data_IF_075833485139
#
_entry.id   IF_075833485139
#
_cell.length_a   1.000
_cell.length_b   1.000
_cell.length_c   1.000
_cell.angle_alpha   90.00
_cell.angle_beta   90.00
_cell.angle_gamma   90.00
#
_symmetry.space_group_name_H-M   'P 1'
#
loop_
_entity.id
_entity.type
_entity.pdbx_description
1 polymer ?
#
# COMPACT_ATOMS: atom_id res chain seq x y z
N UNK A 1 -31.80 -27.09 -52.81
CA UNK A 1 -31.97 -25.81 -52.29
C UNK A 1 -33.16 -26.31 -51.78
N UNK A 2 -33.38 -26.29 -50.38
CA UNK A 2 -32.96 -25.38 -48.82
C UNK A 2 -34.17 -25.81 -48.06
N UNK A 3 -33.56 -25.95 -46.53
CA UNK A 3 -32.62 -25.58 -45.67
C UNK A 3 -33.47 -26.15 -44.44
N UNK A 4 -32.41 -26.74 -43.63
CA UNK A 4 -32.85 -27.46 -42.50
C UNK A 4 -33.06 -26.42 -41.60
N UNK A 5 -33.66 -26.52 -40.54
CA UNK A 5 -34.23 -26.45 -38.61
C UNK A 5 -34.71 -25.40 -38.27
N UNK A 6 -35.16 -24.93 -37.20
CA UNK A 6 -35.50 -24.57 -36.24
C UNK A 6 -34.39 -24.44 -35.21
N UNK A 7 -33.68 -24.10 -34.52
CA UNK A 7 -33.04 -23.22 -33.50
C UNK A 7 -33.53 -23.44 -32.27
N UNK A 8 -32.54 -24.84 -31.45
CA UNK A 8 -32.43 -24.42 -30.16
C UNK A 8 -31.22 -23.14 -29.87
N UNK A 9 -31.62 -22.31 -29.45
CA UNK A 9 -30.58 -21.06 -28.79
C UNK A 9 -30.80 -21.14 -26.59
N UNK A 10 -30.17 -22.42 -26.66
CA UNK A 10 -29.48 -22.71 -24.93
C UNK A 10 -29.09 -21.09 -24.93
N UNK A 11 -29.23 -20.31 -24.34
CA UNK A 11 -28.53 -19.10 -23.67
C UNK A 11 -28.02 -20.04 -22.75
N UNK A 12 -26.83 -20.17 -22.75
CA UNK A 12 -25.64 -20.52 -21.77
C UNK A 12 -25.09 -18.97 -21.18
N UNK A 13 -25.52 -18.66 -20.02
CA UNK A 13 -25.35 -17.51 -19.24
C UNK A 13 -24.32 -17.73 -18.21
N UNK A 14 -23.13 -17.81 -18.90
CA UNK A 14 -21.67 -17.40 -17.94
C UNK A 14 -22.11 -16.51 -17.49
N UNK A 15 -22.59 -16.80 -15.96
CA UNK A 15 -22.15 -15.62 -14.96
C UNK A 15 -20.66 -15.51 -14.46
N UNK A 16 -19.71 -14.41 -15.10
CA UNK A 16 -18.47 -14.08 -14.60
C UNK A 16 -18.98 -13.41 -13.61
N UNK A 17 -18.83 -13.61 -12.68
CA UNK A 17 -18.69 -12.83 -11.37
C UNK A 17 -17.52 -11.94 -11.55
N UNK A 18 -17.61 -10.89 -11.45
CA UNK A 18 -16.48 -9.98 -10.98
C UNK A 18 -15.98 -10.36 -9.70
N UNK A 19 -14.97 -10.95 -9.66
CA UNK A 19 -13.81 -11.00 -8.53
C UNK A 19 -13.61 -9.01 -8.33
N UNK A 20 -14.45 -8.20 -7.06
CA UNK A 20 -14.27 -7.24 -6.74
C UNK A 20 -12.71 -7.63 -6.47
N UNK A 21 -12.02 -7.01 -6.96
CA UNK A 21 -10.60 -6.98 -6.40
C UNK A 21 -10.35 -5.69 -5.72
N UNK A 22 -11.14 -5.81 -4.72
CA UNK A 22 -11.16 -4.84 -3.50
C UNK A 22 -9.23 -4.23 -3.56
N UNK A 23 -8.60 -3.38 -4.56
CA UNK A 23 -7.50 -2.60 -4.54
C UNK A 23 -7.91 -1.52 -3.93
N UNK A 24 -7.25 -2.40 -2.22
CA UNK A 24 -7.41 -0.87 -1.68
C UNK A 24 -5.79 -0.25 -2.41
N UNK A 25 -6.14 0.58 -2.80
CA UNK A 25 -5.07 1.72 -3.37
C UNK A 25 -5.10 2.67 -2.00
N UNK A 26 -4.22 2.71 -1.15
CA UNK A 26 -3.90 3.50 -0.49
C UNK A 26 -3.70 4.83 -1.15
N UNK A 27 -4.59 5.62 -0.82
CA UNK A 27 -4.77 6.54 -1.58
C UNK A 27 -3.49 7.56 -1.80
N UNK A 28 -4.05 8.65 -2.91
CA UNK A 28 -2.80 9.27 -2.80
C UNK A 28 -2.52 9.90 -1.45
N UNK A 29 -1.20 10.13 -0.67
CA UNK A 29 -0.68 11.03 0.61
C UNK A 29 -1.68 12.70 0.20
N UNK A 30 -2.33 12.69 1.39
CA UNK A 30 -2.40 14.24 1.67
C UNK A 30 -1.13 14.83 2.05
N UNK A 31 -1.22 16.58 2.10
CA UNK A 31 -0.28 16.81 1.90
C UNK A 31 0.36 16.87 3.14
N UNK A 32 -0.22 16.90 4.22
CA UNK A 32 -0.11 16.83 5.49
C UNK A 32 0.97 14.95 6.22
N UNK A 33 0.58 14.44 5.25
CA UNK A 33 1.24 12.91 5.39
C UNK A 33 2.55 13.19 4.70
N UNK A 34 2.40 13.74 3.75
CA UNK A 34 3.56 14.03 2.53
C UNK A 34 4.86 14.50 2.96
N UNK A 35 4.29 15.84 3.99
CA UNK A 35 4.96 16.91 4.92
C UNK A 35 5.92 15.76 5.61
N UNK A 36 4.97 15.41 6.74
CA UNK A 36 5.53 14.58 7.38
C UNK A 36 6.43 13.18 6.98
N UNK A 37 6.44 12.59 6.12
CA UNK A 37 7.18 11.92 5.57
C UNK A 37 8.36 12.60 5.31
N UNK A 38 8.55 13.77 4.77
CA UNK A 38 9.75 14.50 4.24
C UNK A 38 10.41 15.16 5.11
N UNK A 39 9.68 15.65 6.20
CA UNK A 39 10.38 16.19 7.35
C UNK A 39 11.22 15.13 8.52
N UNK A 40 10.72 13.92 8.18
CA UNK A 40 11.10 12.83 9.28
C UNK A 40 12.24 12.13 7.81
N UNK A 41 12.25 12.51 6.78
CA UNK A 41 13.58 11.77 5.97
C UNK A 41 14.35 13.18 5.82
N UNK A 42 14.16 14.36 5.78
CA UNK A 42 15.06 15.42 6.15
C UNK A 42 15.66 16.08 7.22
N UNK A 43 15.11 15.33 8.30
CA UNK A 43 15.52 15.12 9.33
C UNK A 43 16.66 13.99 9.75
N UNK A 44 17.14 12.82 8.80
CA UNK A 44 17.44 12.10 8.96
C UNK A 44 17.33 10.65 9.79
N UNK A 45 15.85 10.95 10.73
CA UNK A 45 15.28 9.78 11.18
C UNK A 45 15.03 8.62 10.59
N UNK A 46 15.26 8.75 9.15
CA UNK A 46 14.72 7.17 8.60
C UNK A 46 16.06 6.88 8.42
N UNK A 47 17.69 7.42 8.91
CA UNK A 47 18.63 6.57 8.27
C UNK A 47 19.24 6.18 9.09
N UNK A 48 18.66 5.81 10.78
CA UNK A 48 18.62 4.44 11.71
C UNK A 48 18.31 3.44 11.06
N UNK A 49 18.89 2.23 11.89
CA UNK A 49 18.47 0.63 11.93
C UNK A 49 16.95 0.66 12.37
N UNK A 50 15.62 1.09 11.27
CA UNK A 50 14.34 0.69 10.87
C UNK A 50 14.24 -0.48 11.46
N UNK A 51 12.70 -1.21 11.73
CA UNK A 51 13.15 -2.43 12.59
C UNK A 51 12.61 -3.31 11.01
N UNK A 52 12.70 -4.44 11.16
CA UNK A 52 12.65 -5.60 10.08
C UNK A 52 11.17 -5.78 10.26
N UNK A 53 10.40 -6.48 9.17
CA UNK A 53 8.85 -6.89 9.34
C UNK A 53 8.29 -7.80 10.79
N UNK A 54 8.88 -7.96 11.18
CA UNK A 54 9.20 -9.36 12.18
C UNK A 54 8.37 -8.48 13.62
N UNK A 55 9.57 -7.61 13.89
CA UNK A 55 9.96 -6.14 15.00
C UNK A 55 8.26 -5.65 15.28
N UNK A 56 8.12 -5.10 13.74
CA UNK A 56 6.86 -4.20 13.31
C UNK A 56 5.59 -5.09 13.78
N UNK A 57 5.24 -6.09 13.15
CA UNK A 57 4.42 -7.08 13.43
C UNK A 57 4.27 -7.54 14.78
N UNK A 58 4.87 -7.25 15.97
CA UNK A 58 5.02 -7.25 17.09
C UNK A 58 4.31 -6.19 18.04
N UNK A 59 4.46 -4.87 17.29
CA UNK A 59 4.61 -3.43 17.70
C UNK A 59 3.05 -3.34 17.74
N UNK A 60 1.84 -3.60 17.07
CA UNK A 60 0.29 -3.54 16.32
C UNK A 60 0.29 -4.70 15.94
N UNK A 61 -1.31 -5.21 16.27
CA UNK A 61 -1.58 -6.57 15.75
C UNK A 61 -2.39 -6.12 14.46
N UNK A 62 -2.46 -5.14 13.99
CA UNK A 62 -2.96 -4.62 12.94
C UNK A 62 -3.07 -2.96 12.18
N UNK A 63 -1.51 -2.66 12.41
CA UNK A 63 -1.44 -1.46 11.73
C UNK A 63 -2.12 -1.41 10.50
N UNK A 64 -2.82 -0.33 9.79
CA UNK A 64 -3.61 0.27 9.11
C UNK A 64 -3.10 1.36 8.16
N UNK A 65 -2.38 0.78 6.71
CA UNK A 65 -1.55 1.55 5.53
C UNK A 65 -2.65 2.75 5.29
N UNK A 66 -2.08 3.95 5.91
CA UNK A 66 -2.93 5.30 5.70
C UNK A 66 -2.69 5.92 4.30
N UNK A 67 -1.64 5.76 3.49
CA UNK A 67 -1.57 6.04 2.34
C UNK A 67 0.07 5.84 1.83
N UNK A 68 -0.07 5.84 0.69
CA UNK A 68 1.84 5.15 -0.34
C UNK A 68 1.55 6.60 -0.92
N UNK A 69 3.16 7.21 -0.53
CA UNK A 69 4.13 8.30 -1.70
C UNK A 69 4.37 7.89 -2.46
N UNK A 70 3.99 8.49 -3.91
CA UNK A 70 4.65 7.82 -5.31
C UNK A 70 5.26 8.95 -5.76
N UNK A 71 6.42 9.56 -5.64
CA UNK A 71 6.68 10.91 -6.05
C UNK A 71 8.05 11.15 -6.55
N UNK A 72 8.75 11.54 -8.15
CA UNK A 72 9.51 11.80 -8.78
C UNK A 72 10.64 11.39 -7.66
N UNK A 73 10.62 11.78 -6.09
CA UNK A 73 11.86 11.23 -5.24
C UNK A 73 11.77 9.99 -5.09
N UNK A 74 11.19 9.33 -5.43
CA UNK A 74 10.59 7.69 -5.82
C UNK A 74 11.51 7.29 -6.87
N UNK A 75 12.19 8.10 -8.04
CA UNK A 75 12.94 7.53 -8.97
C UNK A 75 13.89 6.61 -8.60
N UNK A 76 14.30 6.66 -7.56
CA UNK A 76 15.82 6.20 -7.32
C UNK A 76 15.52 4.65 -6.38
N UNK A 77 14.05 4.33 -6.76
CA UNK A 77 13.46 2.67 -6.41
C UNK A 77 12.46 3.30 -5.03
N UNK A 78 12.78 4.10 -4.49
CA UNK A 78 12.35 3.86 -3.10
C UNK A 78 11.12 3.85 -2.93
N UNK A 79 9.77 3.39 -1.97
CA UNK A 79 8.24 3.87 -1.86
C UNK A 79 8.32 4.10 -0.73
N UNK A 80 7.40 4.78 -0.47
CA UNK A 80 7.46 5.54 1.88
C UNK A 80 6.12 4.99 1.79
N UNK A 81 5.47 4.10 2.54
CA UNK A 81 3.80 4.03 3.27
C UNK A 81 3.84 4.42 4.71
N UNK A 82 2.94 4.67 4.93
CA UNK A 82 2.46 5.64 6.32
C UNK A 82 1.78 4.68 6.87
N UNK A 83 2.19 3.82 7.87
CA UNK A 83 1.31 3.33 8.72
C UNK A 83 0.48 3.87 9.97
N UNK A 84 -0.23 3.76 10.58
CA UNK A 84 -1.36 4.58 11.71
C UNK A 84 -1.59 3.52 12.87
N UNK A 85 -0.78 3.28 13.89
CA UNK A 85 -1.31 2.28 14.91
C UNK A 85 -2.93 2.62 15.11
N UNK A 86 -3.78 1.74 16.11
CA UNK A 86 -5.32 1.52 15.84
C UNK A 86 -5.75 2.64 16.95
N UNK A 87 -4.94 2.96 17.63
CA UNK A 87 -4.63 3.85 19.06
C UNK A 87 -4.81 5.29 19.07
N UNK A 88 -4.85 5.65 18.15
CA UNK A 88 -4.61 7.33 17.30
C UNK A 88 -3.45 7.97 17.38
N UNK A 89 -2.29 7.63 17.80
CA UNK A 89 -1.52 9.19 18.12
C UNK A 89 0.18 8.51 17.69
N UNK A 90 0.59 6.85 17.01
CA UNK A 90 1.24 6.32 16.53
C UNK A 90 1.07 5.83 14.94
N UNK A 91 2.57 6.59 14.46
CA UNK A 91 2.77 6.85 13.62
C UNK A 91 3.92 6.18 12.74
N UNK A 92 3.88 5.20 11.45
CA UNK A 92 5.54 4.13 11.05
C UNK A 92 5.43 5.26 9.84
N UNK A 93 6.68 4.74 9.16
CA UNK A 93 7.18 4.40 8.27
C UNK A 93 7.50 3.44 7.19
N UNK A 94 7.00 2.45 6.75
CA UNK A 94 7.95 1.92 6.20
C UNK A 94 8.82 2.52 4.89
N UNK A 95 9.82 1.98 4.63
CA UNK A 95 10.52 2.39 3.14
C UNK A 95 10.38 0.98 2.82
N UNK A 96 9.97 0.96 1.00
CA UNK A 96 10.38 -0.47 0.43
C UNK A 96 11.51 0.87 -0.50
N UNK A 97 12.54 -0.34 -0.64
CA UNK A 97 13.64 -0.19 -1.49
C UNK A 97 13.28 -1.14 -3.20
N UNK A 98 13.16 -0.44 -3.95
CA UNK A 98 13.02 -1.38 -4.93
C UNK A 98 14.21 -1.77 -6.53
N UNK A 99 15.42 -1.38 -5.01
CA UNK A 99 16.59 -2.21 -6.54
C UNK A 99 16.80 -3.64 -5.31
N UNK A 100 16.49 -3.45 -3.88
CA UNK A 100 16.69 -5.06 -3.51
C UNK A 100 15.82 -5.84 -3.12
N UNK A 101 14.34 -4.49 -2.67
CA UNK A 101 12.96 -5.23 -2.43
C UNK A 101 13.01 -5.65 -0.66
N UNK A 102 13.73 -5.18 -0.21
CA UNK A 102 13.93 -4.79 1.27
C UNK A 102 12.76 -3.46 1.26
N UNK A 103 12.52 -4.22 3.10
CA UNK A 103 11.40 -2.78 3.60
C UNK A 103 11.95 -3.03 4.95
N UNK A 104 12.31 -1.44 5.62
CA UNK A 104 12.28 -1.27 6.88
C UNK A 104 11.03 -0.52 7.76
N UNK A 105 10.93 -0.69 8.39
CA UNK A 105 9.61 0.47 9.45
C UNK A 105 10.58 1.03 10.48
N UNK A 106 9.95 2.61 10.58
CA UNK A 106 10.48 3.35 11.46
C UNK A 106 9.65 4.21 11.87
N UNK A 107 9.70 4.61 13.09
CA UNK A 107 9.09 4.52 14.15
C UNK A 107 8.65 4.22 15.51
N UNK A 108 8.06 4.71 16.54
CA UNK A 108 6.64 5.30 16.71
C UNK A 108 7.27 6.53 16.34
N UNK A 109 6.56 7.27 15.73
CA UNK A 109 6.59 8.78 15.86
C UNK A 109 5.44 9.37 16.13
N UNK A 110 5.21 10.71 17.03
CA UNK A 110 4.68 11.40 16.85
C UNK A 110 3.84 12.38 16.06
N UNK A 111 2.46 12.94 15.11
CA UNK A 111 2.47 13.17 14.13
C UNK A 111 2.24 14.38 14.24
#
# INVERSE_FOLDING_TARGET
MALKTPKLAIILALVLSPYIAMANASGACSESNFDFVMTKLNGNELADNGLTHEEFSKTDPKPSAVCEIKNDLMSDGLAFTVYKESADTQFYISVYNGVNGSVKYFGPFEH
#
